data_IF_536420722152
#
_entry.id   IF_536420722152
#
_cell.length_a   1.000
_cell.length_b   1.000
_cell.length_c   1.000
_cell.angle_alpha   90.00
_cell.angle_beta   90.00
_cell.angle_gamma   90.00
#
_symmetry.space_group_name_H-M   'P 1'
#
loop_
_entity.id
_entity.type
_entity.pdbx_description
1 polymer ?
#
# COMPACT_ATOMS: atom_id res chain seq x y z
N UNK A 1 40.27 -18.11 13.71
CA UNK A 1 39.18 -18.46 12.56
C UNK A 1 38.99 -17.69 10.86
N UNK A 2 39.58 -16.62 10.65
CA UNK A 2 39.58 -16.18 9.53
C UNK A 2 40.00 -17.36 8.30
N UNK A 3 41.26 -17.57 8.67
CA UNK A 3 42.38 -18.39 7.88
C UNK A 3 41.37 -20.37 7.61
N UNK A 4 41.00 -20.70 8.94
CA UNK A 4 40.08 -21.67 8.54
C UNK A 4 39.09 -21.41 7.72
N UNK A 5 38.23 -20.89 7.74
CA UNK A 5 37.23 -20.13 7.23
C UNK A 5 37.73 -20.20 5.62
N UNK A 6 38.90 -19.54 5.53
CA UNK A 6 39.14 -19.17 3.98
C UNK A 6 39.41 -20.62 3.37
N UNK A 7 40.47 -21.27 4.42
CA UNK A 7 40.39 -22.69 3.98
C UNK A 7 39.57 -23.34 3.59
N UNK A 8 38.33 -23.12 3.89
CA UNK A 8 37.49 -24.01 3.75
C UNK A 8 36.54 -23.88 2.35
N UNK A 9 36.39 -22.34 2.27
CA UNK A 9 36.26 -21.97 1.18
C UNK A 9 36.94 -21.85 -0.17
N UNK A 10 38.33 -22.36 0.10
CA UNK A 10 39.36 -22.58 -1.29
C UNK A 10 39.35 -23.98 -1.08
N UNK A 11 39.53 -25.10 -0.23
CA UNK A 11 39.81 -26.98 -0.49
C UNK A 11 38.70 -27.45 -0.73
N UNK A 12 36.91 -26.60 -0.65
CA UNK A 12 35.28 -26.87 -0.69
C UNK A 12 34.79 -25.81 -1.77
N UNK A 13 35.17 -25.64 -2.68
CA UNK A 13 34.86 -24.40 -3.30
C UNK A 13 33.20 -24.33 -4.33
N UNK A 14 33.09 -25.93 -4.88
CA UNK A 14 32.36 -26.31 -5.20
C UNK A 14 30.84 -26.44 -4.41
N UNK A 15 31.23 -27.17 -3.43
CA UNK A 15 30.05 -27.63 -2.13
C UNK A 15 30.16 -25.78 -1.62
N UNK A 16 30.46 -24.88 -1.45
CA UNK A 16 30.88 -24.05 -0.65
C UNK A 16 30.03 -23.04 -1.96
N UNK A 17 30.24 -22.82 -3.08
CA UNK A 17 29.19 -22.31 -4.04
C UNK A 17 27.99 -22.52 -4.17
N UNK A 18 27.49 -24.14 -4.45
CA UNK A 18 26.32 -25.14 -4.33
C UNK A 18 25.30 -24.66 -3.27
N UNK A 19 26.11 -24.97 -1.88
CA UNK A 19 25.14 -24.07 -0.90
C UNK A 19 25.10 -22.66 -0.28
N UNK A 20 25.88 -21.82 -1.18
CA UNK A 20 25.76 -20.48 -1.41
C UNK A 20 24.07 -19.82 -2.46
N UNK A 21 24.41 -20.65 -3.47
CA UNK A 21 22.91 -20.63 -4.40
C UNK A 21 22.19 -21.10 -3.90
N UNK A 22 22.18 -22.35 -3.49
CA UNK A 22 21.06 -23.16 -2.91
C UNK A 22 20.39 -21.70 -1.46
N UNK A 23 20.94 -21.50 -1.05
CA UNK A 23 20.58 -20.39 0.29
C UNK A 23 19.77 -19.15 -0.46
N UNK A 24 20.49 -18.75 -1.68
CA UNK A 24 20.29 -18.14 -2.10
C UNK A 24 18.84 -17.86 -2.73
N UNK A 25 18.55 -18.92 -3.53
CA UNK A 25 17.00 -19.75 -4.59
C UNK A 25 16.28 -19.23 -3.55
N UNK A 26 16.79 -20.20 -2.34
CA UNK A 26 15.49 -19.95 -0.82
C UNK A 26 15.25 -19.14 -0.54
N UNK A 27 16.44 -18.13 -0.32
CA UNK A 27 15.88 -16.95 0.20
C UNK A 27 15.09 -15.77 -1.03
N UNK A 28 15.09 -16.26 -1.92
CA UNK A 28 14.23 -15.03 -3.42
C UNK A 28 13.01 -16.36 -3.01
N UNK A 29 12.81 -17.64 -2.75
CA UNK A 29 11.35 -18.22 -3.26
C UNK A 29 10.82 -17.22 -1.47
N UNK A 30 11.36 -17.61 -0.46
CA UNK A 30 10.79 -17.11 0.93
C UNK A 30 10.76 -15.43 0.90
N UNK A 31 11.24 -14.97 0.37
CA UNK A 31 11.60 -12.93 0.41
C UNK A 31 10.93 -12.51 -0.36
N UNK A 32 10.96 -13.33 -1.95
CA UNK A 32 10.73 -12.40 -2.89
C UNK A 32 9.09 -11.78 -2.80
N UNK A 33 8.12 -12.45 -2.14
CA UNK A 33 6.88 -11.71 -1.77
C UNK A 33 6.19 -10.17 -0.64
N UNK A 34 7.92 -10.55 -0.05
CA UNK A 34 7.90 -9.39 1.38
C UNK A 34 7.79 -7.87 0.36
N UNK A 35 8.03 -7.70 -0.50
CA UNK A 35 7.82 -6.55 -0.77
C UNK A 35 6.45 -5.63 -1.43
N UNK A 36 6.10 -6.94 -1.82
CA UNK A 36 4.11 -6.68 -1.91
C UNK A 36 3.44 -6.08 -0.93
N UNK A 37 4.31 -6.93 0.39
CA UNK A 37 3.32 -6.86 1.68
C UNK A 37 4.36 -4.99 2.45
N UNK A 38 5.47 -4.92 1.73
CA UNK A 38 5.58 -3.08 2.48
C UNK A 38 4.81 -2.28 1.72
N UNK A 39 3.11 -2.81 1.52
CA UNK A 39 2.70 -1.42 1.41
C UNK A 39 2.43 -0.31 2.40
N UNK A 40 1.96 0.62 2.45
CA UNK A 40 2.28 1.82 3.41
C UNK A 40 1.86 1.73 4.67
N UNK A 41 1.85 0.58 5.03
CA UNK A 41 0.98 -0.10 6.62
C UNK A 41 2.29 -0.87 7.56
N UNK A 42 1.43 -1.18 8.21
CA UNK A 42 2.35 -2.50 9.27
C UNK A 42 2.79 -1.80 10.90
N UNK A 43 2.28 -0.40 11.16
CA UNK A 43 2.68 0.12 12.07
C UNK A 43 1.12 0.19 13.06
N UNK A 44 -0.37 -0.14 12.19
CA UNK A 44 -1.05 -0.43 12.88
C UNK A 44 -1.42 -1.43 14.04
N UNK A 45 -1.84 -1.07 15.63
CA UNK A 45 -2.07 -2.38 16.43
C UNK A 45 -3.43 -2.39 16.24
N UNK A 46 -3.71 -3.77 15.79
CA UNK A 46 -5.05 -4.64 15.11
C UNK A 46 -5.77 -4.84 16.45
N UNK A 47 -5.72 -4.30 17.57
CA UNK A 47 -6.75 -4.16 18.75
C UNK A 47 -6.87 -2.76 19.07
N UNK A 48 -6.52 -1.76 18.03
CA UNK A 48 -6.93 0.25 18.70
C UNK A 48 -8.50 -0.11 17.40
N UNK A 49 -8.98 0.92 18.52
CA UNK A 49 -10.40 1.75 18.20
C UNK A 49 -10.25 2.10 16.91
N UNK A 50 -9.24 2.87 16.30
CA UNK A 50 -9.09 3.19 14.94
C UNK A 50 -9.17 2.08 13.96
N UNK A 51 -8.27 0.94 14.32
CA UNK A 51 -8.53 -0.13 13.42
C UNK A 51 -9.61 -0.38 13.00
N UNK A 52 -10.37 -0.96 14.14
CA UNK A 52 -11.94 -1.21 14.00
C UNK A 52 -12.93 -0.63 13.26
N UNK A 53 -12.50 1.21 13.65
CA UNK A 53 -13.57 1.70 13.08
C UNK A 53 -13.13 2.18 12.10
N UNK A 54 -11.99 1.86 11.39
CA UNK A 54 -11.68 1.67 9.50
C UNK A 54 -12.21 0.37 9.31
N UNK A 55 -12.22 -0.53 9.80
CA UNK A 55 -12.80 -2.02 9.21
C UNK A 55 -14.55 -1.42 8.92
N UNK A 56 -14.63 -1.37 10.07
CA UNK A 56 -16.37 -1.01 9.56
C UNK A 56 -16.38 -0.11 8.70
N UNK A 57 -15.66 1.58 8.44
CA UNK A 57 -15.80 1.99 7.49
C UNK A 57 -15.86 1.58 6.08
N UNK A 58 -14.80 0.73 5.89
CA UNK A 58 -14.38 0.18 4.48
C UNK A 58 -15.56 -0.69 4.16
N UNK A 59 -15.66 -1.44 5.58
CA UNK A 59 -17.03 -2.68 4.93
C UNK A 59 -18.52 -2.46 3.96
N UNK A 60 -18.39 -1.00 5.15
CA UNK A 60 -20.25 -0.59 4.84
C UNK A 60 -19.85 0.50 4.07
N UNK A 61 -19.21 1.13 3.45
CA UNK A 61 -19.35 2.48 3.21
C UNK A 61 -17.88 2.16 1.70
N UNK A 62 -17.19 1.07 1.49
CA UNK A 62 -16.25 0.52 0.72
C UNK A 62 -15.51 1.63 0.20
N UNK A 63 -14.98 2.63 1.38
CA UNK A 63 -14.08 3.47 2.30
C UNK A 63 -12.58 2.72 2.43
N UNK A 64 -12.05 2.30 1.38
CA UNK A 64 -10.55 2.30 1.33
C UNK A 64 -9.39 3.53 2.10
N UNK A 65 -8.42 3.02 2.30
CA UNK A 65 -7.09 4.34 2.38
C UNK A 65 -7.59 5.89 1.70
N UNK A 66 -8.10 6.66 2.12
CA UNK A 66 -7.95 7.46 1.62
C UNK A 66 -6.68 8.46 1.66
N UNK A 67 -6.12 8.00 0.68
CA UNK A 67 -4.65 8.83 -0.08
C UNK A 67 -4.63 10.68 -0.34
N UNK A 68 -5.85 11.32 -1.15
CA UNK A 68 -6.54 12.25 -1.11
C UNK A 68 -7.61 12.66 -0.43
N UNK A 69 -7.81 13.88 -0.13
CA UNK A 69 -8.90 14.67 0.36
C UNK A 69 -9.09 15.65 -0.48
N UNK A 70 -10.23 15.69 -0.98
CA UNK A 70 -10.35 16.65 -2.09
C UNK A 70 -11.51 18.06 -1.54
N UNK A 71 -11.51 19.15 -1.33
CA UNK A 71 -12.10 20.14 -0.18
C UNK A 71 -13.11 21.08 -1.29
N UNK A 72 -14.27 20.80 -1.83
CA UNK A 72 -14.94 21.33 -2.62
C UNK A 72 -15.59 22.71 -1.70
N UNK A 73 -15.86 23.56 -2.13
CA UNK A 73 -16.58 24.66 -1.32
C UNK A 73 -17.17 25.25 -2.63
N UNK A 74 -18.47 25.34 -2.41
CA UNK A 74 -19.88 25.87 -3.05
C UNK A 74 -19.80 27.70 -2.66
N UNK A 75 -19.72 28.27 -4.25
CA UNK A 75 -19.80 30.18 -3.91
C UNK A 75 -20.91 30.65 -4.82
N UNK A 76 -21.71 31.29 -4.54
CA UNK A 76 -21.55 32.30 -3.21
C UNK A 76 -22.08 31.68 -2.15
N UNK A 77 -21.75 32.18 -0.55
CA UNK A 77 -21.80 31.37 0.54
C UNK A 77 -23.19 31.17 0.75
N UNK A 78 -24.36 31.73 0.35
CA UNK A 78 -25.40 31.89 0.06
C UNK A 78 -26.53 30.13 -0.22
N UNK A 79 -25.78 29.90 -0.98
CA UNK A 79 -25.77 28.52 -1.87
C UNK A 79 -25.45 27.36 -1.33
N UNK A 80 -26.28 26.11 -0.61
CA UNK A 80 -25.86 25.49 -0.10
C UNK A 80 -25.29 24.19 -1.14
N UNK A 81 -24.32 23.01 -0.91
CA UNK A 81 -23.77 22.25 -0.95
C UNK A 81 -24.76 20.79 -1.77
N UNK A 82 -25.96 21.05 -0.74
CA UNK A 82 -27.16 20.11 -1.51
C UNK A 82 -27.97 21.01 -2.92
N UNK A 83 -27.87 22.15 -3.22
CA UNK A 83 -28.47 22.56 -4.44
C UNK A 83 -27.87 21.91 -5.73
N UNK A 84 -28.85 21.48 -6.37
CA UNK A 84 -28.80 20.81 -8.31
C UNK A 84 -27.66 21.21 -8.75
N UNK A 85 -27.25 22.38 -8.57
CA UNK A 85 -25.82 22.44 -9.52
C UNK A 85 -24.76 22.45 -8.62
N UNK A 86 -24.80 22.29 -7.68
CA UNK A 86 -23.21 21.33 -6.61
C UNK A 86 -23.40 20.07 -6.86
N UNK A 87 -24.25 19.58 -6.66
CA UNK A 87 -24.38 17.94 -6.71
C UNK A 87 -23.92 17.44 -8.50
N UNK A 88 -24.43 18.04 -9.23
CA UNK A 88 -23.89 18.32 -10.76
C UNK A 88 -22.51 18.12 -10.73
N UNK A 89 -22.22 19.50 -10.58
CA UNK A 89 -20.53 19.74 -10.36
C UNK A 89 -19.50 18.80 -9.63
N UNK A 90 -20.31 18.70 -8.16
CA UNK A 90 -19.43 17.87 -7.56
C UNK A 90 -19.31 16.10 -8.17
N UNK A 91 -20.56 15.69 -9.02
CA UNK A 91 -20.32 14.49 -9.68
C UNK A 91 -19.32 14.37 -10.74
N UNK A 92 -19.47 15.63 -11.88
CA UNK A 92 -18.22 15.53 -12.57
C UNK A 92 -17.21 15.84 -11.92
N UNK A 93 -16.95 16.62 -11.17
CA UNK A 93 -15.63 16.54 -10.50
C UNK A 93 -14.66 14.91 -10.01
N UNK A 94 -15.55 14.11 -9.61
CA UNK A 94 -15.29 13.17 -9.38
C UNK A 94 -15.05 12.08 -10.37
N UNK A 95 -15.81 12.50 -11.41
CA UNK A 95 -15.47 11.25 -12.29
C UNK A 95 -14.19 12.16 -13.43
N UNK A 96 -14.24 13.24 -13.06
CA UNK A 96 -12.77 13.84 -13.69
C UNK A 96 -11.42 12.93 -12.90
N UNK A 97 -11.10 13.50 -11.42
CA UNK A 97 -10.49 12.84 -10.97
C UNK A 97 -10.39 10.85 -10.74
N UNK A 98 -11.55 10.57 -11.15
CA UNK A 98 -11.53 8.95 -11.26
C UNK A 98 -11.23 8.24 -12.45
N UNK A 99 -10.87 9.37 -13.66
CA UNK A 99 -10.36 9.66 -14.81
C UNK A 99 -8.38 9.74 -14.93
N UNK A 100 -7.54 10.19 -13.80
CA UNK A 100 -6.82 9.83 -13.55
C UNK A 100 -5.75 8.93 -13.57
N UNK A 101 -5.27 8.62 -14.07
CA UNK A 101 -4.21 7.28 -14.05
C UNK A 101 -3.44 7.54 -12.76
N UNK A 102 -3.83 6.10 -11.77
CA UNK A 102 -3.08 5.87 -10.58
C UNK A 102 -4.59 6.34 -9.26
N UNK A 103 -5.78 7.01 -9.60
CA UNK A 103 -6.72 6.78 -8.77
C UNK A 103 -7.46 6.00 -9.44
N UNK A 104 -8.00 5.53 -7.83
CA UNK A 104 -8.83 4.24 -7.61
C UNK A 104 -9.93 4.79 -6.65
N UNK A 105 -10.91 4.17 -6.43
CA UNK A 105 -12.17 3.95 -5.71
C UNK A 105 -12.37 5.25 -5.55
N UNK A 106 -12.67 6.42 -6.28
CA UNK A 106 -12.94 7.77 -6.24
C UNK A 106 -14.89 7.90 -6.08
N UNK A 107 -15.03 8.47 -4.56
CA UNK A 107 -16.10 8.37 -3.98
C UNK A 107 -16.47 10.17 -3.89
#
# INVERSE_FOLDING_TARGET
>A
MMTSLGRLAVERRRAVLIVAALAFVISIALGGGIAERMGHGGFDDPDSDSVHARAELDERFDTGFADLIVLATVLPADTTVDSPDAVINGLALTDEIAAIAGTDDVV
#
